data_IF_224806390688
#
_entry.id   IF_224806390688
#
_cell.length_a   1.000
_cell.length_b   1.000
_cell.length_c   1.000
_cell.angle_alpha   90.00
_cell.angle_beta   90.00
_cell.angle_gamma   90.00
#
_symmetry.space_group_name_H-M   'P 1'
#
loop_
_entity.id
_entity.type
_entity.pdbx_description
1 polymer ?
#
# COMPACT_ATOMS: atom_id res chain seq x y z
N UNK A 1 -9.57 -9.64 6.20
CA UNK A 1 -8.80 -8.97 4.93
C UNK A 1 -9.59 -9.67 3.49
N UNK A 2 -10.04 -8.39 3.20
CA UNK A 2 -11.25 -9.11 2.08
C UNK A 2 -10.37 -8.44 0.71
N UNK A 3 -9.99 -9.79 0.07
CA UNK A 3 -8.97 -10.19 -0.86
C UNK A 3 -9.67 -9.38 -2.52
N UNK A 4 -10.92 -9.66 -2.19
CA UNK A 4 -11.96 -9.26 -3.17
C UNK A 4 -11.76 -7.61 -3.48
N UNK A 5 -11.92 -6.86 -2.07
CA UNK A 5 -11.62 -5.18 -2.50
C UNK A 5 -10.25 -5.38 -2.91
N UNK A 6 -9.00 -5.68 -2.47
CA UNK A 6 -7.96 -5.79 -3.00
C UNK A 6 -8.31 -5.44 -4.24
N UNK A 7 -8.55 -6.68 -5.06
CA UNK A 7 -8.29 -7.25 -6.33
C UNK A 7 -9.54 -6.24 -7.17
N UNK A 8 -10.38 -5.96 -6.85
CA UNK A 8 -11.29 -4.88 -7.54
C UNK A 8 -10.62 -3.63 -7.73
N UNK A 9 -10.17 -3.36 -6.73
CA UNK A 9 -9.07 -1.69 -6.51
C UNK A 9 -7.84 -1.57 -7.14
N UNK A 10 -7.71 -3.46 -7.90
CA UNK A 10 -6.39 -3.09 -9.09
C UNK A 10 -5.08 -3.50 -8.56
N UNK A 11 -5.42 -4.52 -7.36
CA UNK A 11 -4.04 -5.12 -6.80
C UNK A 11 -4.03 -5.87 -7.44
N UNK A 12 -2.60 -6.96 -8.10
CA UNK A 12 -2.40 -8.09 -8.60
C UNK A 12 -1.59 -8.73 -7.67
N UNK A 13 -1.59 -10.33 -7.48
CA UNK A 13 -1.18 -11.36 -6.30
C UNK A 13 0.38 -11.19 -7.01
N UNK A 14 1.26 -11.03 -5.90
CA UNK A 14 2.89 -11.59 -6.13
C UNK A 14 3.23 -12.95 -5.05
N UNK A 15 3.61 -13.46 -5.69
CA UNK A 15 4.82 -14.44 -4.89
C UNK A 15 6.42 -14.11 -4.95
N UNK A 16 6.95 -14.00 -3.80
CA UNK A 16 8.06 -13.87 -3.83
C UNK A 16 9.06 -14.74 -3.49
N UNK A 17 10.23 -15.64 -3.72
CA UNK A 17 10.85 -16.86 -3.96
C UNK A 17 11.61 -16.74 -2.33
N UNK A 18 11.48 -17.84 -1.71
CA UNK A 18 11.76 -17.68 -0.40
C UNK A 18 10.28 -17.10 0.68
N UNK A 19 9.56 -16.41 0.38
CA UNK A 19 9.07 -16.06 1.27
C UNK A 19 7.75 -16.60 1.42
N UNK A 20 6.93 -16.94 2.38
CA UNK A 20 5.30 -17.51 2.65
C UNK A 20 3.82 -16.73 2.49
N UNK A 21 3.08 -17.25 1.72
CA UNK A 21 1.93 -16.72 1.41
C UNK A 21 1.79 -15.49 0.29
N UNK A 22 0.71 -14.85 0.29
CA UNK A 22 0.93 -14.19 -1.17
C UNK A 22 0.22 -12.53 -1.00
N UNK A 23 1.36 -11.73 -1.36
CA UNK A 23 1.49 -10.70 -1.56
C UNK A 23 0.36 -9.63 -2.88
N UNK A 24 -0.24 -8.56 -1.83
CA UNK A 24 -1.22 -7.88 -3.26
C UNK A 24 -0.51 -6.60 -2.98
N UNK A 25 -0.06 -6.05 -4.75
CA UNK A 25 0.30 -5.01 -5.21
C UNK A 25 -0.09 -4.42 -5.93
N UNK A 26 0.28 -3.03 -5.84
CA UNK A 26 0.06 -1.82 -6.97
C UNK A 26 0.73 -0.80 -7.07
N UNK A 27 0.54 -0.72 -8.26
CA UNK A 27 1.55 0.53 -8.71
C UNK A 27 0.57 1.70 -8.98
N UNK A 28 1.56 2.95 -8.10
CA UNK A 28 0.81 3.79 -8.22
C UNK A 28 1.86 4.92 -8.33
N UNK A 29 1.09 6.38 -8.64
CA UNK A 29 2.60 7.60 -9.13
C UNK A 29 1.57 8.26 -7.68
N UNK A 30 3.06 9.26 -7.01
CA UNK A 30 3.16 10.32 -6.04
C UNK A 30 1.87 10.96 -6.33
N UNK A 31 1.87 11.56 -7.20
CA UNK A 31 0.75 12.89 -7.67
C UNK A 31 -1.06 12.21 -7.52
N UNK A 32 -1.27 10.62 -7.03
CA UNK A 32 -2.26 10.06 -6.74
C UNK A 32 -2.52 9.58 -5.21
N UNK A 33 -1.56 10.01 -4.78
CA UNK A 33 -1.17 9.51 -3.34
C UNK A 33 -1.34 10.74 -2.08
N UNK A 34 -2.35 10.93 -2.10
CA UNK A 34 -2.46 12.34 -1.40
C UNK A 34 -2.54 11.94 0.62
N UNK A 35 -2.42 11.11 0.64
CA UNK A 35 -2.21 10.92 2.29
C UNK A 35 -0.45 10.64 2.31
N UNK A 36 0.21 9.68 1.60
CA UNK A 36 1.54 10.07 1.15
C UNK A 36 2.77 11.06 0.97
N UNK A 37 1.59 12.07 0.16
CA UNK A 37 1.82 13.66 0.31
C UNK A 37 2.39 14.48 1.49
N UNK A 38 1.63 13.94 2.34
CA UNK A 38 1.28 15.24 3.57
C UNK A 38 2.16 13.84 4.64
N UNK A 39 2.62 12.87 4.46
CA UNK A 39 2.98 12.00 5.67
C UNK A 39 4.75 11.42 5.33
N UNK A 40 4.94 11.20 3.83
CA UNK A 40 6.30 11.43 3.43
C UNK A 40 7.16 12.04 4.17
N UNK A 41 7.99 10.63 5.02
CA UNK A 41 8.94 11.23 6.58
C UNK A 41 10.01 11.48 5.69
N UNK A 42 10.94 12.67 5.74
CA UNK A 42 12.44 13.07 5.84
C UNK A 42 13.24 12.39 4.91
N UNK A 43 13.86 13.32 4.34
CA UNK A 43 15.55 13.14 3.70
C UNK A 43 15.69 12.79 2.20
N UNK A 44 14.46 11.91 1.67
CA UNK A 44 14.85 11.47 0.02
C UNK A 44 13.64 12.19 -0.65
N UNK A 45 14.52 12.12 -1.75
CA UNK A 45 13.79 13.02 -3.17
C UNK A 45 12.98 12.42 -3.63
N UNK A 46 11.47 12.45 -3.12
CA UNK A 46 10.62 12.04 -4.21
C UNK A 46 9.76 12.71 -4.65
N UNK A 47 9.50 12.98 -6.08
CA UNK A 47 8.83 13.54 -6.85
C UNK A 47 7.02 13.33 -7.26
N UNK A 48 6.50 14.19 -7.72
CA UNK A 48 5.85 14.14 -8.35
C UNK A 48 4.92 12.74 -8.96
N UNK A 49 6.29 12.76 -9.68
CA UNK A 49 6.30 11.89 -10.72
C UNK A 49 6.79 10.16 -10.52
N UNK A 50 7.39 10.13 -9.31
CA UNK A 50 8.14 9.09 -8.58
C UNK A 50 6.67 7.98 -8.50
N UNK A 51 7.25 6.42 -8.97
CA UNK A 51 6.13 5.95 -9.01
C UNK A 51 6.25 4.88 -7.45
N UNK A 52 5.60 4.67 -6.97
CA UNK A 52 5.35 4.07 -5.47
C UNK A 52 4.42 2.22 -5.86
N UNK A 53 5.06 1.59 -5.31
CA UNK A 53 4.67 0.38 -4.93
C UNK A 53 3.83 0.14 -3.48
N UNK A 54 2.17 -0.12 -3.34
CA UNK A 54 1.55 -0.41 -2.60
C UNK A 54 1.65 -1.68 -2.19
N UNK A 55 1.89 -2.69 -1.10
CA UNK A 55 1.94 -3.63 -1.02
C UNK A 55 1.12 -4.40 0.26
N UNK A 56 0.56 -5.07 0.32
CA UNK A 56 -0.53 -5.82 1.48
C UNK A 56 0.55 -6.89 1.58
N UNK A 57 1.01 -7.34 2.69
CA UNK A 57 1.48 -8.95 3.48
C UNK A 57 0.23 -10.04 3.38
N UNK A 58 0.99 -11.02 3.67
CA UNK A 58 0.23 -11.94 3.60
C UNK A 58 -0.40 -12.12 5.62
N UNK A 59 0.70 -11.38 6.45
CA UNK A 59 0.37 -11.04 8.06
C UNK A 59 -0.49 -9.68 7.88
N UNK A 60 -1.15 -9.02 6.95
CA UNK A 60 -1.96 -8.49 7.53
C UNK A 60 -1.09 -6.50 7.54
N UNK A 61 -0.27 -6.46 7.09
CA UNK A 61 0.20 -5.18 6.91
C UNK A 61 0.47 -4.80 5.30
N UNK A 62 0.69 -3.00 5.50
CA UNK A 62 0.84 -2.36 4.14
C UNK A 62 2.10 -2.03 4.44
N UNK A 63 3.29 -2.16 3.20
CA UNK A 63 4.45 -0.98 3.02
C UNK A 63 4.05 -0.90 1.86
N UNK A 64 5.02 0.69 2.10
CA UNK A 64 5.16 1.07 0.47
C UNK A 64 6.49 1.24 0.46
N UNK A 65 6.92 1.17 -1.11
CA UNK A 65 8.35 1.36 -1.50
C UNK A 65 8.69 2.35 -3.14
N UNK A 66 9.21 3.35 -3.12
CA UNK A 66 9.37 4.22 -4.69
C UNK A 66 10.02 2.84 -5.32
N UNK A 67 9.60 3.20 -6.59
CA UNK A 67 10.41 2.41 -7.43
C UNK A 67 11.87 3.38 -8.25
N UNK A 68 13.06 2.89 -8.04
CA UNK A 68 14.39 3.15 -8.49
C UNK A 68 14.87 4.32 -7.65
N UNK A 69 14.44 4.00 -5.98
CA UNK A 69 15.02 4.78 -5.09
C UNK A 69 14.93 3.77 -3.94
N UNK A 70 16.02 3.81 -2.63
CA UNK A 70 15.97 3.13 -1.66
C UNK A 70 15.04 3.48 -0.97
N UNK A 71 14.24 4.10 -1.19
CA UNK A 71 13.14 4.57 0.09
C UNK A 71 12.20 3.45 0.28
N UNK A 72 12.39 2.52 1.52
CA UNK A 72 11.29 1.85 2.10
C UNK A 72 10.89 2.56 3.54
N UNK A 73 9.47 2.23 3.47
CA UNK A 73 9.18 2.71 4.82
C UNK A 73 8.99 1.13 5.38
N UNK A 74 8.86 0.95 7.37
CA UNK A 74 8.18 0.40 7.45
C UNK A 74 7.06 -0.49 7.47
N UNK A 75 6.75 -1.43 7.62
CA UNK A 75 5.03 -1.88 7.17
C UNK A 75 4.39 -1.57 8.53
N UNK A 76 3.49 -0.78 8.31
CA UNK A 76 2.48 -0.54 9.09
C UNK A 76 1.20 -1.86 8.99
N UNK A 77 0.78 -1.66 10.49
CA UNK A 77 -0.77 -2.38 10.44
C UNK A 77 -1.97 -2.15 9.45
N UNK A 78 -2.66 -3.18 8.55
CA UNK A 78 -3.60 -2.54 7.87
C UNK A 78 -5.19 -1.92 8.54
N UNK A 79 -5.24 -1.69 10.43
CA UNK A 79 -5.95 -1.47 11.27
C UNK A 79 -5.66 -0.01 11.63
N UNK A 80 -4.23 0.39 11.09
CA UNK A 80 -3.72 1.77 11.87
C UNK A 80 -4.68 2.64 10.86
N UNK A 81 -3.56 4.03 11.22
CA UNK A 81 -4.13 5.41 10.86
C UNK A 81 -3.66 5.07 9.31
N UNK A 82 -2.26 4.86 9.15
CA UNK A 82 -1.40 4.76 8.54
C UNK A 82 -1.74 3.89 7.15
N UNK A 83 -1.88 2.71 7.89
CA UNK A 83 -2.07 1.55 7.10
C UNK A 83 -3.35 1.53 6.13
N UNK A 84 -4.85 2.68 7.00
CA UNK A 84 -5.54 3.00 6.34
C UNK A 84 -5.46 4.26 5.10
N UNK A 85 -4.92 5.47 5.67
CA UNK A 85 -4.61 5.63 4.33
C UNK A 85 -3.69 5.71 3.53
N UNK A 86 -2.92 4.45 3.36
CA UNK A 86 -2.56 4.22 2.24
C UNK A 86 -3.05 3.33 1.50
N UNK A 87 -3.64 2.32 1.94
CA UNK A 87 -4.45 1.68 1.46
C UNK A 87 -5.90 3.00 0.69
N UNK A 88 -6.35 3.97 1.44
CA UNK A 88 -6.84 5.01 0.23
C UNK A 88 -5.99 5.56 -0.49
N UNK A 89 -5.55 5.89 -0.18
CA UNK A 89 -4.39 6.57 -1.41
C UNK A 89 -4.30 5.46 -2.98
N UNK A 90 -4.12 3.89 -2.43
CA UNK A 90 -4.36 2.77 -3.43
C UNK A 90 -5.83 2.86 -3.71
N UNK A 91 -6.69 3.53 -3.53
CA UNK A 91 -8.15 3.49 -4.38
C UNK A 91 -9.25 2.36 -3.64
N UNK A 92 -8.57 1.88 -2.11
CA UNK A 92 -9.26 0.77 -1.34
C UNK A 92 -10.42 1.19 -0.29
N UNK A 93 -11.68 0.57 -0.46
CA UNK A 93 -12.34 1.07 0.51
C UNK A 93 -12.20 0.29 1.80
N UNK A 94 -11.74 1.01 2.46
CA UNK A 94 -11.04 0.59 3.89
C UNK A 94 -12.19 -0.55 4.92
N UNK A 95 -13.21 0.38 4.97
CA UNK A 95 -14.31 -0.37 5.71
C UNK A 95 -14.86 -1.01 5.28
N UNK A 96 -15.19 -1.83 3.84
CA UNK A 96 -15.11 -2.86 3.24
C UNK A 96 -13.72 -4.07 3.19
N UNK A 97 -12.43 -3.29 3.36
CA UNK A 97 -11.81 -4.37 3.56
C UNK A 97 -10.91 -5.00 4.90
N UNK A 98 -11.80 -4.15 5.68
CA UNK A 98 -11.26 -4.77 7.23
C UNK A 98 -12.50 -5.18 7.36
N UNK A 99 -14.08 -5.19 7.29
CA UNK A 99 -15.46 -6.12 7.17
C UNK A 99 -16.16 -5.07 8.36
N UNK A 100 -15.75 -4.06 8.65
CA UNK A 100 -16.17 -2.78 9.31
C UNK A 100 -17.41 -2.23 9.06
N UNK A 101 -17.85 -2.82 7.80
CA UNK A 101 -19.46 -2.29 6.93
C UNK A 101 -20.53 -3.26 7.38
N UNK A 102 -21.63 -3.03 8.51
CA UNK A 102 -22.50 -3.81 8.45
C UNK A 102 -22.87 -4.72 7.23
#
# INVERSE_FOLDING_TARGET
>A
MNIHVLTASGFAPVEYHGQQGTFYTKKLCVAAMPYMRTHAIDQDTIFETTEMVVEVTPDGRVQMTAIDTDYVEEPVGIDTEDGAGLLRDAGVDVELFLGKGT
#
